data_IF_426933767994
#
_entry.id   IF_426933767994
#
_cell.length_a   1.000
_cell.length_b   1.000
_cell.length_c   1.000
_cell.angle_alpha   90.00
_cell.angle_beta   90.00
_cell.angle_gamma   90.00
#
_symmetry.space_group_name_H-M   'P 1'
#
loop_
_entity.id
_entity.type
_entity.pdbx_description
1 polymer ?
#
# COMPACT_ATOMS: atom_id res chain seq x y z
N UNK A 1 47.49 45.72 -20.33
CA UNK A 1 46.08 46.23 -19.84
C UNK A 1 45.05 44.63 -20.13
N UNK A 2 44.95 43.73 -19.84
CA UNK A 2 44.16 43.09 -20.01
C UNK A 2 42.85 43.00 -19.30
N UNK A 3 41.55 42.75 -20.46
CA UNK A 3 40.31 43.10 -20.66
C UNK A 3 39.58 41.82 -20.23
N UNK A 4 38.99 41.93 -19.20
CA UNK A 4 38.13 41.00 -18.56
C UNK A 4 36.67 41.35 -19.05
N UNK A 5 36.25 40.31 -19.63
CA UNK A 5 34.64 39.89 -20.22
C UNK A 5 34.10 39.70 -18.96
N UNK A 6 33.21 40.00 -18.69
CA UNK A 6 31.79 39.57 -17.83
C UNK A 6 30.94 38.92 -18.38
N UNK A 7 30.77 37.55 -18.34
CA UNK A 7 29.58 36.99 -19.58
C UNK A 7 28.31 36.85 -18.32
N UNK A 8 27.34 38.24 -18.47
CA UNK A 8 26.45 38.21 -17.38
C UNK A 8 25.08 36.67 -18.01
N UNK A 9 25.31 35.55 -17.36
CA UNK A 9 24.09 34.72 -17.87
C UNK A 9 22.90 35.22 -17.61
N UNK A 10 22.08 35.45 -18.26
CA UNK A 10 20.77 35.78 -18.02
C UNK A 10 20.30 34.31 -17.47
N UNK A 11 19.68 34.21 -16.46
CA UNK A 11 19.42 32.80 -16.24
C UNK A 11 18.05 33.06 -16.47
N UNK A 12 17.61 32.68 -17.98
CA UNK A 12 15.90 32.81 -18.04
C UNK A 12 15.15 31.99 -17.25
N UNK A 13 14.17 32.26 -16.17
CA UNK A 13 13.33 30.89 -15.83
C UNK A 13 12.55 31.37 -16.69
N UNK A 14 12.05 30.24 -17.49
CA UNK A 14 10.91 29.81 -18.21
C UNK A 14 10.17 29.04 -17.15
N UNK A 15 9.17 30.11 -16.52
CA UNK A 15 7.96 29.50 -15.70
C UNK A 15 7.15 29.36 -16.71
N UNK A 16 6.71 27.63 -16.30
CA UNK A 16 5.99 27.16 -17.81
C UNK A 16 4.35 27.87 -17.15
N UNK A 17 3.95 28.42 -18.42
CA UNK A 17 2.84 28.93 -17.92
C UNK A 17 1.49 28.11 -17.76
N UNK A 18 1.39 27.03 -17.41
CA UNK A 18 0.46 26.25 -17.60
C UNK A 18 0.05 26.13 -15.75
N UNK A 19 -0.69 26.88 -15.60
CA UNK A 19 -1.99 27.13 -14.30
C UNK A 19 -2.47 25.67 -14.19
N UNK A 20 -2.15 25.11 -13.38
CA UNK A 20 -2.10 23.74 -12.95
C UNK A 20 -3.64 23.66 -12.66
N UNK A 21 -4.07 22.69 -13.09
CA UNK A 21 -5.71 22.66 -12.90
C UNK A 21 -6.16 22.76 -11.17
N UNK A 22 -6.51 23.10 -10.21
CA UNK A 22 -6.82 22.74 -9.22
C UNK A 22 -7.43 21.41 -9.05
N UNK A 23 -6.47 20.56 -8.05
CA UNK A 23 -6.80 19.47 -7.74
C UNK A 23 -8.04 19.05 -7.31
N UNK A 24 -8.49 17.97 -7.64
CA UNK A 24 -10.49 17.87 -6.96
C UNK A 24 -10.53 17.92 -5.50
N UNK A 25 -9.29 16.82 -4.97
CA UNK A 25 -8.99 17.14 -3.50
C UNK A 25 -7.76 16.85 -2.88
N UNK A 26 -7.41 17.78 -2.16
CA UNK A 26 -5.97 17.23 -1.91
C UNK A 26 -5.75 16.60 -0.43
N UNK A 27 -5.80 15.17 -0.29
CA UNK A 27 -5.71 14.47 1.37
C UNK A 27 -4.04 14.31 1.73
N UNK A 28 -3.10 14.15 0.78
CA UNK A 28 -1.64 14.76 1.80
C UNK A 28 -1.55 15.97 1.50
N UNK A 29 -0.82 16.83 2.47
CA UNK A 29 -0.44 18.06 1.98
C UNK A 29 0.43 18.41 0.84
N UNK A 30 0.59 19.30 -0.06
CA UNK A 30 1.18 19.93 -1.44
C UNK A 30 2.76 19.48 -1.04
N UNK A 31 3.42 19.79 -0.35
CA UNK A 31 4.74 20.52 0.09
C UNK A 31 5.05 18.35 0.15
N UNK A 32 4.55 17.63 0.85
CA UNK A 32 4.92 16.33 0.73
C UNK A 32 4.86 15.57 -0.41
N UNK A 33 3.72 15.70 -0.90
CA UNK A 33 3.75 15.31 -2.25
C UNK A 33 5.11 16.01 -3.07
N UNK A 34 4.80 16.83 -3.33
CA UNK A 34 6.00 17.83 -4.22
C UNK A 34 7.54 16.72 -4.35
N UNK A 35 7.65 16.67 -2.87
CA UNK A 35 9.00 15.75 -2.29
C UNK A 35 8.89 14.64 -2.86
N UNK A 36 7.82 13.18 -2.81
CA UNK A 36 7.44 12.21 -3.12
C UNK A 36 7.38 12.17 -4.65
N UNK A 37 6.80 12.89 -5.28
CA UNK A 37 6.63 13.06 -6.93
C UNK A 37 8.49 13.15 -7.72
N UNK A 38 9.05 13.68 -6.80
CA UNK A 38 10.78 13.71 -7.74
C UNK A 38 11.13 12.38 -7.70
N UNK A 39 10.52 10.93 -6.61
CA UNK A 39 11.20 10.01 -6.79
C UNK A 39 9.95 9.28 -7.42
N UNK A 40 8.98 9.47 -7.56
CA UNK A 40 8.11 8.57 -8.66
C UNK A 40 8.84 7.69 -9.86
N UNK A 41 8.87 6.64 -9.60
CA UNK A 41 8.76 5.80 -10.75
C UNK A 41 8.41 5.93 -12.27
N UNK A 42 8.61 5.92 -12.97
CA UNK A 42 8.39 5.53 -14.68
C UNK A 42 7.67 4.74 -14.31
N UNK A 43 6.74 4.04 -15.22
CA UNK A 43 5.95 3.47 -15.62
C UNK A 43 5.58 3.06 -17.25
N UNK A 44 6.25 1.42 -17.15
CA UNK A 44 6.09 1.38 -19.22
C UNK A 44 4.53 1.14 -19.41
N UNK A 45 3.36 1.25 -18.20
CA UNK A 45 2.00 1.21 -18.87
C UNK A 45 1.97 2.62 -18.43
N UNK A 46 1.42 2.76 -19.87
CA UNK A 46 0.56 4.71 -20.30
C UNK A 46 -0.63 4.86 -19.58
N UNK A 47 -1.42 3.93 -19.27
CA UNK A 47 -2.78 4.14 -18.04
C UNK A 47 -2.02 4.32 -16.80
N UNK A 48 -1.46 3.59 -16.16
CA UNK A 48 -0.90 4.15 -15.01
C UNK A 48 0.30 5.29 -14.64
N UNK A 49 0.86 5.23 -16.52
CA UNK A 49 1.76 6.87 -15.64
C UNK A 49 0.44 8.10 -15.67
N UNK A 50 -0.44 8.04 -16.57
CA UNK A 50 -1.29 8.84 -16.74
C UNK A 50 -2.14 9.15 -15.01
N UNK A 51 -1.63 7.89 -14.76
CA UNK A 51 -2.51 7.94 -12.82
C UNK A 51 -1.74 8.73 -12.23
N UNK A 52 -0.29 8.49 -12.26
CA UNK A 52 0.85 8.45 -11.61
C UNK A 52 1.14 9.98 -11.33
N UNK A 53 0.92 10.59 -12.96
CA UNK A 53 0.92 12.21 -13.19
C UNK A 53 -0.57 13.11 -12.61
N UNK A 54 -1.09 12.38 -13.10
CA UNK A 54 -2.78 13.16 -13.14
C UNK A 54 -2.99 13.88 -11.86
N UNK A 55 -3.47 15.41 -11.86
CA UNK A 55 -4.15 16.02 -10.79
C UNK A 55 -5.51 15.53 -10.48
N UNK A 56 -6.20 14.58 -11.50
CA UNK A 56 -7.31 14.35 -10.66
C UNK A 56 -6.90 12.52 -9.78
N UNK A 57 -6.05 12.30 -9.60
CA UNK A 57 -4.95 11.86 -8.43
C UNK A 57 -4.82 11.53 -7.04
N UNK A 58 -5.95 11.11 -5.76
CA UNK A 58 -6.03 11.93 -4.58
C UNK A 58 -4.50 10.84 -4.42
N UNK A 59 -3.83 11.64 -3.00
CA UNK A 59 -2.31 11.07 -2.60
C UNK A 59 -2.59 10.98 -1.48
N UNK A 60 -2.18 9.80 -0.49
CA UNK A 60 -2.31 9.75 0.57
C UNK A 60 -1.20 9.19 1.23
N UNK A 61 -1.01 9.12 2.93
CA UNK A 61 -0.14 8.07 3.55
C UNK A 61 -1.35 7.91 4.80
N UNK A 62 0.13 7.16 5.59
CA UNK A 62 -0.36 6.49 7.26
C UNK A 62 -0.61 8.33 8.17
N UNK A 63 -0.29 9.22 7.71
CA UNK A 63 -0.61 10.62 8.28
C UNK A 63 -1.71 11.39 8.19
N UNK A 64 -1.79 10.95 6.49
CA UNK A 64 -2.72 12.02 6.05
C UNK A 64 -4.39 10.78 5.86
N UNK A 65 -3.76 9.62 5.72
CA UNK A 65 -5.42 8.81 6.54
C UNK A 65 -4.77 7.79 7.60
N UNK A 66 -5.35 7.85 8.36
CA UNK A 66 -4.94 7.28 9.76
C UNK A 66 -5.25 5.90 10.26
N UNK A 67 -4.36 4.79 9.68
CA UNK A 67 -5.11 3.12 9.76
C UNK A 67 -5.99 3.56 10.99
N UNK A 68 -7.46 2.54 10.96
CA UNK A 68 -8.29 2.56 11.95
C UNK A 68 -9.49 1.56 11.49
N UNK A 69 -10.04 1.17 12.64
CA UNK A 69 -11.07 0.18 12.51
C UNK A 69 -12.47 0.71 13.41
N UNK A 70 -13.47 0.15 12.86
CA UNK A 70 -14.88 0.96 13.32
C UNK A 70 -15.42 0.23 14.52
N UNK A 71 -15.49 0.72 15.52
CA UNK A 71 -16.11 0.77 16.56
C UNK A 71 -17.79 0.13 16.09
N UNK A 72 -17.95 -0.83 15.43
CA UNK A 72 -19.54 -1.03 14.89
C UNK A 72 -20.69 -1.51 16.20
N UNK A 73 -20.19 -1.85 17.39
CA UNK A 73 -20.87 -2.62 18.13
C UNK A 73 -21.20 -1.77 19.48
N UNK A 74 -22.32 -1.04 20.17
CA UNK A 74 -22.01 -0.64 21.23
C UNK A 74 -23.14 0.36 21.35
N UNK A 75 -23.16 0.65 22.30
CA UNK A 75 -25.12 1.86 22.78
C UNK A 75 -24.53 3.23 22.92
N UNK A 76 -23.42 3.30 22.85
CA UNK A 76 -22.95 4.57 22.98
C UNK A 76 -22.48 5.21 24.24
N UNK A 77 -23.10 4.21 25.20
CA UNK A 77 -22.95 4.61 27.08
C UNK A 77 -22.22 4.01 27.80
N UNK A 78 -21.60 2.58 27.51
CA UNK A 78 -21.19 1.84 28.02
C UNK A 78 -19.87 1.04 27.19
N UNK A 79 -20.16 1.00 26.00
CA UNK A 79 -20.01 0.39 24.64
C UNK A 79 -19.57 1.76 23.66
N UNK A 80 -18.43 1.59 23.16
CA UNK A 80 -17.89 2.82 22.06
C UNK A 80 -18.40 2.40 20.89
N UNK A 81 -18.90 3.74 20.26
CA UNK A 81 -19.30 3.37 18.88
C UNK A 81 -18.21 4.62 18.08
N UNK A 82 -17.46 4.32 16.85
CA UNK A 82 -17.29 5.03 15.92
C UNK A 82 -16.22 4.89 15.36
N UNK A 83 -14.70 5.79 15.02
CA UNK A 83 -14.14 4.94 14.51
C UNK A 83 -12.39 5.23 15.19
N UNK A 84 -11.56 4.37 15.56
CA UNK A 84 -10.31 3.72 15.90
C UNK A 84 -9.11 3.87 15.12
N UNK A 85 -8.10 4.57 15.54
CA UNK A 85 -6.92 4.68 14.73
C UNK A 85 -6.40 3.02 15.28
N UNK A 86 -5.61 2.42 14.64
CA UNK A 86 -5.11 1.14 15.00
C UNK A 86 -3.75 1.30 15.71
N UNK A 87 -4.10 2.57 16.32
CA UNK A 87 -2.70 3.60 17.68
C UNK A 87 -2.57 3.57 18.88
N UNK A 88 -3.94 3.03 19.05
CA UNK A 88 -4.37 3.00 20.83
C UNK A 88 -3.36 2.64 21.54
N UNK A 89 -3.50 3.07 22.81
CA UNK A 89 -3.02 2.65 23.68
C UNK A 89 -3.23 1.01 24.77
N UNK A 90 -2.15 0.12 24.66
CA UNK A 90 -2.60 -1.51 24.67
C UNK A 90 -3.29 -1.47 25.88
N UNK A 91 -3.63 -0.46 27.19
CA UNK A 91 -4.17 -0.70 28.03
C UNK A 91 -5.88 -0.80 27.38
N UNK A 92 -6.36 -0.30 26.69
CA UNK A 92 -7.97 0.21 26.73
C UNK A 92 -7.85 -1.84 26.13
N UNK A 93 -6.92 -2.46 24.69
CA UNK A 93 -7.25 -3.60 24.47
C UNK A 93 -7.24 -4.68 25.51
N UNK A 94 -5.92 -4.75 26.10
CA UNK A 94 -5.37 -5.41 27.03
C UNK A 94 -6.64 -5.27 28.51
N UNK A 95 -7.31 -4.61 28.62
CA UNK A 95 -8.03 -4.63 29.98
C UNK A 95 -9.34 -5.02 29.56
N UNK A 96 -9.86 -5.64 27.86
CA UNK A 96 -10.86 -6.35 27.77
C UNK A 96 -10.31 -7.35 26.88
N UNK A 97 -9.01 -7.86 26.97
CA UNK A 97 -8.20 -9.12 26.45
C UNK A 97 -6.80 -9.20 27.10
N UNK A 98 -6.54 -9.49 28.36
CA UNK A 98 -5.17 -9.54 28.52
C UNK A 98 -4.56 -9.99 27.34
N UNK A 99 -3.26 -9.40 26.91
CA UNK A 99 -2.62 -9.39 25.98
C UNK A 99 -2.97 -9.34 24.73
N UNK A 100 -4.48 -9.07 24.25
CA UNK A 100 -4.72 -8.64 23.28
C UNK A 100 -4.39 -7.86 22.05
N UNK A 101 -3.84 -6.66 22.61
CA UNK A 101 -2.98 -6.00 21.69
C UNK A 101 -1.91 -6.52 21.22
N UNK A 102 -0.88 -7.17 21.96
CA UNK A 102 0.34 -8.23 21.37
C UNK A 102 -0.18 -9.29 20.04
N UNK A 103 -1.55 -9.65 20.35
CA UNK A 103 -2.03 -10.64 19.25
C UNK A 103 -2.19 -10.14 18.07
N UNK A 104 -2.98 -8.42 18.16
CA UNK A 104 -3.85 -7.93 16.78
C UNK A 104 -2.32 -7.46 16.20
N UNK A 105 -1.35 -6.48 16.96
CA UNK A 105 -0.63 -5.78 16.40
C UNK A 105 1.01 -5.93 16.85
N UNK A 106 1.66 -6.01 15.80
CA UNK A 106 3.17 -5.78 15.59
C UNK A 106 4.06 -4.69 16.22
N UNK A 107 3.18 -3.37 15.79
CA UNK A 107 3.63 -1.84 16.45
C UNK A 107 2.20 -1.43 16.10
N UNK A 108 2.25 0.04 16.92
CA UNK A 108 1.40 0.74 16.44
C UNK A 108 1.15 1.29 15.29
N UNK A 109 -0.03 0.93 15.12
CA UNK A 109 -0.96 1.23 13.62
C UNK A 109 -0.89 0.29 12.56
N UNK A 110 0.02 -1.18 12.67
CA UNK A 110 -0.08 -1.73 12.10
C UNK A 110 -0.39 -3.68 12.86
N UNK A 111 -1.23 -4.15 12.61
CA UNK A 111 -1.47 -5.30 12.51
C UNK A 111 -0.33 -6.34 11.86
N UNK A 112 -0.38 -7.30 12.24
CA UNK A 112 0.42 -8.52 12.55
C UNK A 112 0.26 -8.91 10.68
N UNK A 113 0.91 -9.82 10.05
CA UNK A 113 0.31 -10.37 9.00
C UNK A 113 -0.21 -11.46 8.88
N UNK A 114 -1.60 -11.27 8.14
CA UNK A 114 -1.37 -10.82 6.58
C UNK A 114 -2.40 -9.35 6.62
N UNK A 115 -2.46 -8.67 7.59
CA UNK A 115 -3.26 -7.47 7.15
C UNK A 115 -1.97 -6.34 7.73
N UNK A 116 -1.19 -6.60 7.89
CA UNK A 116 0.06 -5.10 7.91
C UNK A 116 0.02 -4.83 6.70
N UNK A 117 0.38 -3.26 6.60
CA UNK A 117 1.57 -2.70 5.64
C UNK A 117 2.18 -3.60 4.87
N UNK A 118 2.45 -3.79 3.79
CA UNK A 118 3.26 -4.31 2.50
C UNK A 118 3.62 -5.75 2.57
N UNK A 119 2.32 -6.16 2.63
CA UNK A 119 2.06 -8.19 2.63
C UNK A 119 3.34 -8.43 3.05
N UNK A 120 3.69 -8.53 4.33
CA UNK A 120 4.96 -9.55 4.39
C UNK A 120 4.78 -9.46 5.78
N UNK A 121 5.40 -10.78 6.26
CA UNK A 121 5.91 -10.26 8.01
C UNK A 121 6.75 -9.56 8.15
N UNK A 122 6.76 -8.88 9.48
CA UNK A 122 6.41 -8.13 10.18
C UNK A 122 8.16 -7.58 10.20
N UNK A 123 8.80 -7.55 9.09
CA UNK A 123 10.39 -7.28 8.89
C UNK A 123 10.90 -6.22 8.51
N UNK A 124 10.59 -5.86 7.39
CA UNK A 124 11.09 -4.19 7.08
C UNK A 124 10.96 -3.33 7.87
N UNK A 125 11.88 -2.58 8.38
CA UNK A 125 11.41 -1.54 9.45
C UNK A 125 12.40 -0.53 8.06
N UNK A 126 12.59 -0.26 7.61
CA UNK A 126 13.21 0.47 6.58
C UNK A 126 12.43 0.57 5.16
N UNK A 127 11.29 0.98 5.51
CA UNK A 127 10.37 1.06 4.34
C UNK A 127 9.11 2.31 4.82
N UNK A 128 8.59 2.73 3.60
CA UNK A 128 7.21 3.37 3.52
C UNK A 128 6.36 3.03 2.49
N UNK A 129 4.89 3.38 3.06
CA UNK A 129 4.21 3.31 1.67
C UNK A 129 3.40 4.51 1.57
N UNK A 130 3.65 4.96 0.19
CA UNK A 130 3.11 6.28 -0.09
C UNK A 130 1.24 5.58 -1.13
N UNK A 131 -0.04 5.90 -0.92
CA UNK A 131 -0.77 5.66 -1.44
C UNK A 131 -1.76 6.37 -2.38
N UNK A 132 -2.25 5.79 -3.52
CA UNK A 132 -3.15 6.59 -4.12
C UNK A 132 -4.38 6.08 -4.73
N UNK A 133 -5.23 6.78 -5.11
CA UNK A 133 -6.37 5.90 -5.83
C UNK A 133 -7.28 7.57 -6.65
N UNK A 134 -7.82 6.83 -7.71
CA UNK A 134 -8.51 7.50 -8.72
C UNK A 134 -10.13 6.69 -9.25
N UNK A 135 -11.08 7.21 -9.33
CA UNK A 135 -12.27 6.92 -9.50
C UNK A 135 -12.52 6.94 -11.30
N UNK A 136 -13.63 6.45 -11.97
CA UNK A 136 -13.76 6.45 -13.17
C UNK A 136 -14.34 7.64 -13.19
N UNK A 137 -14.38 8.62 -14.35
CA UNK A 137 -15.27 9.70 -14.72
C UNK A 137 -16.44 9.08 -15.87
N UNK A 138 -17.56 9.98 -15.32
CA UNK A 138 -18.47 9.82 -16.21
C UNK A 138 -18.94 11.45 -16.69
N UNK A 139 -18.87 11.87 -18.25
CA UNK A 139 -19.36 13.10 -18.62
C UNK A 139 -18.42 14.21 -17.74
N UNK A 140 -17.15 14.13 -17.42
CA UNK A 140 -16.15 14.41 -17.15
C UNK A 140 -16.64 14.57 -15.81
N UNK A 141 -17.41 14.01 -15.29
CA UNK A 141 -17.28 14.07 -13.46
C UNK A 141 -17.39 12.74 -13.07
N UNK A 142 -16.32 12.98 -11.87
CA UNK A 142 -16.24 11.72 -11.11
C UNK A 142 -17.44 11.16 -10.84
N UNK A 143 -16.90 9.46 -10.94
CA UNK A 143 -18.59 8.64 -9.67
C UNK A 143 -17.73 8.65 -8.39
N UNK A 144 -18.71 8.80 -7.79
CA UNK A 144 -18.19 8.94 -6.38
C UNK A 144 -17.84 7.41 -5.33
N UNK A 145 -17.49 7.33 -4.51
CA UNK A 145 -17.52 6.30 -3.76
C UNK A 145 -18.61 6.22 -2.61
N UNK A 146 -19.91 5.37 -2.63
CA UNK A 146 -20.72 5.55 -2.09
C UNK A 146 -20.86 4.66 -0.44
N UNK A 147 -21.79 5.55 0.38
CA UNK A 147 -21.66 4.75 1.29
C UNK A 147 -23.45 4.63 1.77
N UNK A 148 -23.71 4.10 3.44
CA UNK A 148 -24.69 3.48 3.55
C UNK A 148 -24.49 3.22 5.07
N UNK A 149 -25.34 3.27 6.12
CA UNK A 149 -25.60 2.43 7.40
C UNK A 149 -26.12 1.25 7.40
N UNK A 150 -25.51 0.21 7.97
CA UNK A 150 -26.00 -1.30 8.02
C UNK A 150 -26.61 -0.87 9.13
N UNK A 151 -27.73 -1.85 8.74
CA UNK A 151 -29.23 -1.82 9.41
C UNK A 151 -29.03 -1.84 11.08
N UNK A 152 -29.17 -0.13 10.90
CA UNK A 152 -28.86 0.15 12.53
C UNK A 152 -29.69 -0.25 13.33
N UNK A 153 -29.40 -1.20 14.42
CA UNK A 153 -30.17 -1.77 15.63
C UNK A 153 -29.82 -1.02 16.80
N UNK A 154 -30.12 -1.00 17.90
CA UNK A 154 -29.91 -0.19 18.92
C UNK A 154 -28.47 -0.23 19.39
N UNK A 155 -27.62 -1.19 18.97
CA UNK A 155 -26.49 -1.84 19.46
C UNK A 155 -25.52 -1.57 17.79
N UNK A 156 -26.04 -1.61 16.69
CA UNK A 156 -24.96 -2.06 15.73
C UNK A 156 -25.21 -0.49 15.16
N UNK A 157 -23.71 -0.23 14.46
CA UNK A 157 -23.56 1.13 14.02
C UNK A 157 -23.29 1.36 12.53
N UNK A 158 -22.88 0.01 12.14
CA UNK A 158 -21.54 -0.09 11.37
C UNK A 158 -22.05 0.87 10.25
N UNK A 159 -20.92 1.61 9.77
CA UNK A 159 -21.04 2.07 8.22
C UNK A 159 -20.34 1.51 7.39
N UNK A 160 -20.83 1.31 6.07
CA UNK A 160 -19.83 0.93 4.87
C UNK A 160 -19.98 1.59 3.46
N UNK A 161 -19.12 1.50 2.90
CA UNK A 161 -18.63 1.79 1.74
C UNK A 161 -18.35 0.94 0.42
N UNK A 162 -18.61 1.58 -0.81
CA UNK A 162 -18.29 1.10 -1.72
C UNK A 162 -17.62 1.80 -3.31
N UNK A 163 -16.64 1.21 -3.93
CA UNK A 163 -16.00 2.30 -4.93
C UNK A 163 -16.94 1.47 -6.34
N UNK A 164 -17.29 2.51 -7.02
CA UNK A 164 -17.28 2.24 -8.55
C UNK A 164 -16.53 1.28 -9.17
N UNK A 165 -17.28 0.55 -10.18
CA UNK A 165 -16.65 0.00 -11.24
C UNK A 165 -15.64 0.78 -11.72
N UNK A 166 -14.56 0.59 -12.15
CA UNK A 166 -12.58 0.94 -12.84
C UNK A 166 -12.38 1.80 -12.26
N UNK A 167 -13.15 2.01 -10.51
CA UNK A 167 -11.98 2.64 -10.22
C UNK A 167 -10.55 1.92 -9.10
N UNK A 168 -9.34 2.74 -9.57
CA UNK A 168 -7.36 2.37 -8.97
C UNK A 168 -7.61 2.77 -7.84
N UNK A 169 -7.24 1.73 -7.17
CA UNK A 169 -6.12 1.90 -5.64
C UNK A 169 -4.81 1.42 -5.90
N UNK A 170 -3.86 2.14 -5.71
CA UNK A 170 -2.74 1.62 -5.52
C UNK A 170 -1.57 2.27 -4.38
N UNK A 171 -0.50 1.83 -4.43
CA UNK A 171 0.74 1.71 -3.22
C UNK A 171 2.00 1.63 -3.78
N UNK A 172 2.79 2.58 -3.77
CA UNK A 172 3.78 2.46 -4.30
C UNK A 172 5.35 2.59 -3.26
N UNK A 173 5.95 1.73 -3.07
CA UNK A 173 6.22 1.04 -1.98
C UNK A 173 8.18 1.45 -1.93
N UNK A 174 8.77 2.21 -1.27
CA UNK A 174 9.92 3.02 -0.80
C UNK A 174 10.73 2.11 0.37
N UNK A 175 11.80 1.96 -0.33
CA UNK A 175 12.84 1.48 0.61
C UNK A 175 13.78 3.16 1.31
N UNK A 176 14.34 3.35 2.77
CA UNK A 176 14.65 4.39 3.10
C UNK A 176 16.53 3.45 3.24
N UNK A 177 17.45 4.50 2.43
CA UNK A 177 18.72 4.01 2.56
C UNK A 177 19.82 5.07 4.11
N UNK A 178 20.20 4.43 4.70
CA UNK A 178 21.43 4.68 5.51
C UNK A 178 21.45 6.36 5.80
N UNK A 179 21.24 6.46 4.35
CA UNK A 179 21.39 8.58 4.40
C UNK A 179 19.75 9.10 4.70
N UNK A 180 18.98 7.96 4.84
CA UNK A 180 17.40 8.62 4.58
C UNK A 180 16.41 8.83 3.17
N UNK A 181 17.60 8.71 2.27
CA UNK A 181 17.09 9.41 0.63
C UNK A 181 16.17 7.51 0.78
N UNK A 182 14.81 7.74 -0.14
CA UNK A 182 14.20 7.11 -0.38
C UNK A 182 14.05 6.62 -1.98
N UNK A 183 13.81 5.33 -2.14
CA UNK A 183 14.34 4.51 -3.34
C UNK A 183 13.12 4.25 -3.76
N UNK A 184 12.31 4.14 -4.78
CA UNK A 184 10.53 3.38 -5.24
C UNK A 184 11.29 1.83 -5.58
N UNK A 185 10.98 0.80 -5.07
CA UNK A 185 11.19 -0.53 -5.42
C UNK A 185 9.91 -1.59 -6.13
N UNK A 186 8.67 -0.98 -5.39
CA UNK A 186 7.31 -1.59 -5.97
C UNK A 186 6.36 -0.70 -6.08
N UNK A 187 5.22 -1.13 -6.82
CA UNK A 187 3.99 -0.24 -6.78
C UNK A 187 3.10 -1.58 -7.35
N UNK A 188 2.05 -1.45 -5.97
CA UNK A 188 0.79 -2.01 -6.39
C UNK A 188 -0.10 -1.47 -6.83
N UNK A 189 -0.92 -2.63 -7.83
CA UNK A 189 -2.28 -1.41 -8.01
C UNK A 189 -3.56 -2.73 -7.97
N UNK A 190 -4.34 -1.91 -7.76
CA UNK A 190 -6.01 -2.75 -7.75
C UNK A 190 -6.74 -1.99 -8.52
N UNK A 191 -8.21 -2.25 -9.86
CA UNK A 191 -8.78 -1.99 -9.96
C UNK A 191 -9.79 -3.05 -9.79
N UNK A 192 -11.10 -1.81 -9.48
CA UNK A 192 -12.63 -2.35 -9.15
C UNK A 192 -13.54 -2.96 -10.23
N UNK A 193 -13.28 -4.61 -10.58
CA UNK A 193 -14.70 -4.99 -11.15
C UNK A 193 -16.22 -4.35 -10.71
N UNK A 194 -16.65 -5.51 -10.84
CA UNK A 194 -18.28 -5.67 -10.16
C UNK A 194 -18.18 -6.54 -8.69
N UNK A 195 -17.58 -7.62 -9.41
CA UNK A 195 -17.41 -8.75 -7.99
C UNK A 195 -15.97 -9.16 -7.80
N UNK A 196 -14.79 -8.22 -7.87
CA UNK A 196 -13.79 -8.48 -7.49
C UNK A 196 -12.55 -7.27 -7.43
N UNK A 197 -11.32 -7.20 -7.50
CA UNK A 197 -10.71 -6.53 -7.73
C UNK A 197 -9.04 -7.27 -8.40
N UNK A 198 -9.10 -6.56 -9.68
CA UNK A 198 -7.98 -6.89 -10.57
C UNK A 198 -6.36 -6.58 -10.00
N UNK A 199 -6.01 -7.47 -9.56
CA UNK A 199 -4.10 -6.71 -9.56
C UNK A 199 -3.47 -7.10 -10.16
N UNK A 200 -2.36 -6.09 -10.10
CA UNK A 200 -0.97 -6.05 -10.67
C UNK A 200 -0.14 -5.53 -9.82
N UNK A 201 1.12 -5.32 -10.59
CA UNK A 201 2.57 -5.11 -9.15
C UNK A 201 3.16 -5.23 -10.19
N UNK A 202 4.19 -4.16 -10.43
CA UNK A 202 4.96 -3.42 -11.03
C UNK A 202 6.36 -2.98 -10.60
N UNK A 203 7.62 -3.48 -11.04
CA UNK A 203 9.24 -3.65 -10.13
C UNK A 203 9.84 -3.06 -11.48
N UNK A 204 11.00 -2.26 -11.14
CA UNK A 204 12.19 -1.94 -12.01
C UNK A 204 12.57 -3.26 -12.88
N UNK A 205 12.57 -4.59 -12.01
CA UNK A 205 13.16 -5.74 -12.98
C UNK A 205 12.00 -6.43 -12.35
N UNK A 206 11.32 -7.34 -13.38
CA UNK A 206 10.11 -8.22 -13.14
C UNK A 206 10.74 -10.01 -13.11
N UNK A 207 12.36 -10.05 -13.41
CA UNK A 207 12.41 -11.17 -13.58
C UNK A 207 14.09 -11.34 -13.52
N UNK A 208 14.79 -12.32 -12.71
CA UNK A 208 16.11 -12.07 -12.63
C UNK A 208 17.52 -11.60 -13.69
N UNK A 209 16.99 -12.17 -14.72
CA UNK A 209 17.80 -11.93 -15.92
C UNK A 209 17.38 -10.59 -16.35
N UNK A 210 16.35 -9.69 -15.82
CA UNK A 210 16.79 -8.30 -16.38
C UNK A 210 17.59 -7.76 -15.26
N UNK A 211 17.42 -7.69 -14.30
CA UNK A 211 17.99 -7.35 -13.40
C UNK A 211 19.85 -7.61 -13.59
N UNK A 212 20.08 -8.91 -13.89
CA UNK A 212 21.22 -8.98 -14.44
C UNK A 212 22.31 -8.60 -15.69
N UNK A 213 21.00 -8.50 -16.78
CA UNK A 213 21.01 -7.46 -17.71
C UNK A 213 21.48 -5.64 -17.47
N UNK A 214 20.58 -5.20 -16.85
CA UNK A 214 21.09 -4.08 -16.27
C UNK A 214 21.93 -4.05 -15.18
N UNK A 215 22.83 -4.91 -14.71
CA UNK A 215 23.77 -4.39 -13.85
C UNK A 215 25.08 -4.69 -14.81
N UNK A 216 24.70 -5.46 -15.78
CA UNK A 216 26.23 -5.98 -16.55
C UNK A 216 26.34 -4.81 -17.75
N UNK A 217 24.94 -3.74 -18.35
CA UNK A 217 24.94 -2.42 -18.90
C UNK A 217 25.70 -1.44 -17.83
N UNK A 218 25.25 -1.36 -17.14
CA UNK A 218 25.59 0.11 -15.97
C UNK A 218 27.40 -0.51 -15.34
N UNK A 219 27.68 -2.05 -15.45
CA UNK A 219 28.96 -2.31 -14.98
C UNK A 219 29.94 -1.33 -16.37
N UNK A 220 29.09 -1.53 -17.47
CA UNK A 220 30.14 -1.21 -19.03
C UNK A 220 30.15 0.21 -18.73
N UNK A 221 29.64 0.91 -18.48
CA UNK A 221 28.97 2.32 -18.39
C UNK A 221 30.34 2.87 -17.23
N UNK A 222 30.37 2.40 -16.64
CA UNK A 222 31.06 3.08 -15.34
C UNK A 222 32.26 2.09 -15.02
N UNK A 223 33.51 2.53 -15.13
CA UNK A 223 35.45 1.46 -14.82
C UNK A 223 34.95 0.72 -13.39
N UNK A 224 34.73 1.76 -12.44
CA UNK A 224 34.53 1.73 -10.78
C UNK A 224 34.18 0.66 -10.82
N UNK A 225 33.08 -0.21 -11.81
CA UNK A 225 32.35 -1.61 -11.04
C UNK A 225 32.94 -2.50 -12.11
N UNK A 226 33.41 -2.39 -13.14
CA UNK A 226 34.21 -3.90 -14.05
C UNK A 226 34.93 -4.60 -13.40
N UNK A 227 35.26 -3.94 -11.92
CA UNK A 227 36.48 -4.73 -11.29
C UNK A 227 35.75 -5.56 -10.00
N UNK A 228 34.58 -5.48 -10.23
CA UNK A 228 33.77 -5.18 -8.78
C UNK A 228 33.68 -6.99 -8.30
N UNK A 229 34.31 -7.80 -7.94
CA UNK A 229 34.00 -9.31 -7.47
C UNK A 229 32.44 -9.33 -6.94
N UNK A 230 31.96 -8.75 -5.92
CA UNK A 230 30.99 -8.90 -5.11
C UNK A 230 29.46 -8.41 -6.42
N UNK A 231 29.51 -7.46 -7.07
CA UNK A 231 29.00 -7.44 -8.41
C UNK A 231 29.02 -8.62 -9.38
N UNK A 232 29.93 -9.23 -9.96
CA UNK A 232 30.10 -10.47 -10.37
C UNK A 232 29.40 -11.75 -9.46
N UNK A 233 29.66 -11.42 -8.50
CA UNK A 233 28.83 -12.54 -7.66
C UNK A 233 27.53 -12.50 -7.92
N UNK A 234 26.98 -11.49 -7.79
CA UNK A 234 25.22 -10.88 -7.82
C UNK A 234 24.90 -11.31 -9.04
N UNK A 235 25.59 -10.34 -10.26
CA UNK A 235 25.08 -11.17 -11.67
C UNK A 235 25.43 -13.12 -11.97
N UNK A 236 26.46 -13.72 -11.12
CA UNK A 236 26.36 -14.79 -11.72
C UNK A 236 25.24 -15.69 -10.84
N UNK A 237 24.78 -15.33 -9.55
CA UNK A 237 23.77 -15.81 -8.78
C UNK A 237 22.30 -15.15 -9.65
N UNK A 238 22.34 -13.91 -10.10
CA UNK A 238 20.89 -14.02 -11.28
C UNK A 238 20.70 -15.11 -11.94
N UNK A 239 21.76 -15.33 -12.64
CA UNK A 239 21.73 -16.59 -13.87
C UNK A 239 21.61 -17.89 -13.35
N UNK A 240 21.59 -18.04 -12.06
CA UNK A 240 21.53 -19.49 -11.73
C UNK A 240 20.50 -19.65 -11.22
N UNK A 241 19.47 -20.44 -11.62
CA UNK A 241 18.38 -20.71 -11.51
C UNK A 241 18.42 -22.00 -10.17
N UNK A 242 19.76 -22.48 -9.61
CA UNK A 242 20.02 -23.49 -8.60
C UNK A 242 20.11 -22.56 -7.31
N UNK A 243 20.31 -21.53 -7.40
CA UNK A 243 19.99 -20.49 -5.87
C UNK A 243 19.15 -20.39 -5.29
N UNK A 244 17.74 -21.45 -5.72
CA UNK A 244 16.43 -21.00 -5.35
C UNK A 244 16.68 -22.01 -3.35
N UNK A 245 15.64 -21.55 -2.63
CA UNK A 245 16.02 -22.22 -1.45
C UNK A 245 14.33 -22.41 -1.14
N UNK A 246 13.95 -23.79 -1.19
CA UNK A 246 12.90 -24.14 -0.38
C UNK A 246 11.96 -23.38 0.78
N UNK A 247 11.03 -22.70 0.84
CA UNK A 247 10.53 -21.70 2.12
C UNK A 247 9.13 -22.14 2.28
N UNK A 248 8.87 -21.87 3.45
CA UNK A 248 7.57 -21.73 4.00
C UNK A 248 6.96 -20.59 4.58
N UNK A 249 6.25 -19.46 4.50
CA UNK A 249 5.22 -18.74 4.47
C UNK A 249 4.12 -18.90 5.29
N UNK A 250 4.27 -19.17 6.37
CA UNK A 250 2.71 -19.28 7.49
C UNK A 250 2.37 -17.75 8.06
N UNK A 251 1.39 -17.51 8.59
CA UNK A 251 1.18 -16.72 9.44
C UNK A 251 1.04 -16.91 10.90
N UNK A 252 1.73 -16.36 11.95
CA UNK A 252 1.85 -16.40 13.03
C UNK A 252 0.97 -16.31 13.78
N UNK A 253 -0.07 -15.04 13.34
CA UNK A 253 -1.51 -14.45 13.60
C UNK A 253 -2.69 -14.46 12.91
N UNK A 254 -3.85 -14.29 13.22
CA UNK A 254 -4.51 -14.44 12.63
C UNK A 254 -4.83 -15.95 12.31
N UNK A 255 -4.69 -16.89 13.11
CA UNK A 255 -5.21 -18.52 12.29
C UNK A 255 -6.50 -18.66 11.62
N UNK A 256 -5.68 -19.08 10.61
CA UNK A 256 -6.96 -19.45 9.07
C UNK A 256 -7.20 -18.41 8.34
N UNK A 257 -6.51 -16.90 8.40
CA UNK A 257 -6.58 -16.07 7.50
C UNK A 257 -5.78 -16.47 6.03
N UNK A 258 -4.11 -16.74 6.54
CA UNK A 258 -4.11 -16.74 5.50
C UNK A 258 -3.19 -18.36 5.80
N UNK A 259 -3.68 -19.23 5.02
CA UNK A 259 -2.92 -21.14 4.80
C UNK A 259 -1.41 -21.11 4.14
N UNK A 260 -0.68 -21.77 4.85
CA UNK A 260 1.01 -21.76 4.77
C UNK A 260 1.13 -22.03 3.21
N UNK A 261 1.83 -21.26 2.92
CA UNK A 261 2.31 -21.62 1.19
C UNK A 261 3.91 -21.69 1.26
N UNK A 262 3.54 -23.18 0.88
CA UNK A 262 4.91 -23.78 0.25
C UNK A 262 5.18 -23.21 -1.07
N UNK A 263 7.02 -22.54 -1.19
CA UNK A 263 7.20 -22.14 -2.25
C UNK A 263 8.77 -22.10 -2.42
N UNK A 264 9.59 -21.15 -2.96
CA UNK A 264 11.24 -20.79 -2.71
C UNK A 264 11.32 -19.39 -2.41
N UNK A 265 12.85 -18.83 -1.76
CA UNK A 265 12.65 -17.98 -1.89
C UNK A 265 14.19 -17.98 -2.78
N UNK A 266 15.05 -16.59 -3.51
CA UNK A 266 15.76 -16.28 -3.92
C UNK A 266 17.00 -15.26 -3.20
N UNK A 267 17.47 -15.27 -2.24
CA UNK A 267 18.49 -14.45 -1.33
C UNK A 267 19.58 -14.09 -1.99
N UNK A 268 19.37 -12.53 -3.07
CA UNK A 268 20.50 -12.50 -3.44
C UNK A 268 21.48 -11.74 -2.97
N UNK A 269 22.96 -11.78 -2.85
CA UNK A 269 23.96 -11.21 -2.58
C UNK A 269 24.15 -10.33 -2.12
N UNK A 270 24.65 -9.30 -1.01
CA UNK A 270 25.24 -8.04 -0.62
C UNK A 270 26.24 -7.48 -1.99
N UNK A 271 26.13 -6.60 -2.06
CA UNK A 271 27.37 -5.66 -2.93
C UNK A 271 27.95 -4.59 -2.02
N UNK A 272 29.29 -4.79 -2.66
CA UNK A 272 30.09 -3.91 -1.03
C UNK A 272 30.22 -2.41 -1.55
N UNK A 273 29.34 -1.86 -3.09
CA UNK A 273 28.96 -0.75 -3.32
C UNK A 273 27.56 -0.73 -3.89
N UNK A 274 26.48 0.12 -2.99
CA UNK A 274 25.45 -0.03 -2.88
C UNK A 274 24.59 1.32 -4.55
N UNK A 275 25.69 1.95 -4.51
CA UNK A 275 25.27 3.06 -5.65
C UNK A 275 25.23 2.66 -6.61
N UNK A 276 25.16 2.03 -7.41
CA UNK A 276 25.02 1.31 -8.76
C UNK A 276 23.19 0.42 -8.31
N UNK A 277 22.45 -0.06 -7.45
CA UNK A 277 21.48 -0.42 -7.18
C UNK A 277 20.60 0.54 -7.10
N UNK A 278 21.20 1.89 -5.86
CA UNK A 278 20.68 3.22 -6.05
C UNK A 278 20.25 3.80 -7.56
N UNK A 279 21.38 3.72 -8.32
CA UNK A 279 21.07 4.18 -9.23
C UNK A 279 19.89 3.29 -10.58
N UNK A 280 19.91 1.84 -10.46
CA UNK A 280 19.16 1.46 -11.03
C UNK A 280 17.57 1.56 -10.66
N UNK A 281 17.77 1.67 -9.46
CA UNK A 281 15.98 2.19 -8.84
C UNK A 281 15.03 3.37 -9.06
N UNK A 282 16.13 4.60 -9.38
CA UNK A 282 16.02 5.31 -9.68
C UNK A 282 15.34 5.80 -11.50
N UNK A 283 16.40 5.23 -12.20
CA UNK A 283 16.51 5.34 -13.63
C UNK A 283 15.60 4.47 -14.61
N UNK A 284 15.29 3.20 -14.12
CA UNK A 284 14.73 1.91 -14.67
C UNK A 284 13.28 2.37 -14.68
N UNK A 285 13.23 2.26 -15.56
CA UNK A 285 11.25 2.03 -16.29
C UNK A 285 10.53 0.72 -15.26
N UNK A 286 9.60 1.39 -14.81
CA UNK A 286 8.95 0.17 -13.98
C UNK A 286 8.16 -1.24 -14.46
N UNK A 287 7.75 -2.35 -14.90
CA UNK A 287 6.86 -2.97 -15.79
C UNK A 287 6.49 -3.83 -14.91
N UNK A 288 5.11 -4.47 -15.46
CA UNK A 288 4.40 -5.00 -14.87
C UNK A 288 5.11 -6.97 -14.61
N UNK A 289 5.10 -6.99 -13.23
CA UNK A 289 5.54 -8.57 -12.86
C UNK A 289 4.31 -9.44 -12.98
N UNK A 290 3.09 -8.98 -13.02
CA UNK A 290 1.99 -9.72 -13.35
C UNK A 290 2.07 -11.34 -14.47
N UNK A 291 2.25 -12.17 -13.84
CA UNK A 291 2.40 -13.69 -14.82
C UNK A 291 3.67 -14.07 -14.51
N UNK A 292 5.00 -13.27 -14.07
CA UNK A 292 5.97 -13.71 -14.13
C UNK A 292 6.77 -13.91 -12.76
N UNK A 293 7.37 -15.01 -13.20
CA UNK A 293 8.09 -15.47 -12.05
C UNK A 293 9.14 -14.43 -11.75
N UNK A 294 10.16 -14.55 -10.79
CA UNK A 294 11.15 -13.60 -10.91
C UNK A 294 12.23 -14.71 -11.00
N UNK A 295 12.22 -16.18 -10.41
CA UNK A 295 13.16 -17.28 -11.03
C UNK A 295 13.02 -18.83 -10.56
N UNK A 296 12.95 -19.77 -11.85
CA UNK A 296 12.33 -20.87 -11.75
C UNK A 296 13.24 -21.87 -11.78
N UNK A 297 13.61 -23.04 -10.77
CA UNK A 297 14.26 -23.95 -11.03
C UNK A 297 13.35 -25.32 -10.38
N UNK A 298 13.22 -26.34 -11.77
CA UNK A 298 12.18 -27.33 -11.17
C UNK A 298 11.08 -27.03 -10.84
N UNK A 299 10.21 -27.69 -9.71
CA UNK A 299 9.34 -27.42 -8.85
C UNK A 299 9.42 -26.27 -8.36
N UNK A 300 10.65 -25.61 -7.76
CA UNK A 300 10.78 -23.98 -7.17
C UNK A 300 10.29 -23.41 -8.00
N UNK A 301 9.64 -22.24 -7.60
CA UNK A 301 8.94 -20.83 -8.03
C UNK A 301 9.37 -20.06 -7.41
N UNK A 302 9.54 -18.50 -7.33
CA UNK A 302 9.55 -17.45 -6.67
C UNK A 302 9.41 -16.09 -7.70
N UNK A 303 8.63 -15.20 -7.15
CA UNK A 303 8.00 -14.23 -7.82
C UNK A 303 8.74 -13.03 -7.85
N UNK A 304 10.12 -12.84 -6.46
CA UNK A 304 10.16 -11.82 -6.28
C UNK A 304 11.85 -12.36 -5.49
N UNK A 305 13.05 -11.11 -5.59
CA UNK A 305 14.07 -11.31 -4.97
C UNK A 305 13.40 -11.45 -3.24
N UNK A 306 14.93 -12.04 -2.78
CA UNK A 306 15.10 -11.40 -1.05
C UNK A 306 16.48 -11.16 -1.08
N UNK A 307 16.61 -10.66 -0.22
CA UNK A 307 17.68 -10.38 0.56
C UNK A 307 18.51 -10.04 2.41
N UNK A 308 19.51 -10.45 2.61
CA UNK A 308 19.92 -10.02 4.11
C UNK A 308 20.49 -8.82 4.10
N UNK A 309 21.12 -8.40 2.85
CA UNK A 309 21.65 -6.61 2.77
C UNK A 309 20.73 -5.65 3.68
N UNK A 310 21.22 -4.62 4.18
CA UNK A 310 20.43 -3.46 5.02
C UNK A 310 20.31 -2.79 3.49
N UNK A 311 20.63 -2.74 2.52
CA UNK A 311 19.95 -2.12 1.41
C UNK A 311 20.18 -2.92 -0.23
N UNK A 312 19.20 -3.33 -0.99
CA UNK A 312 19.31 -3.95 -2.12
C UNK A 312 18.12 -3.37 -3.41
N UNK A 313 17.52 -4.24 -3.80
CA UNK A 313 16.94 -3.55 -4.98
C UNK A 313 14.87 -3.90 -4.88
N UNK A 314 15.51 -4.50 -3.38
CA UNK A 314 14.20 -4.78 -1.94
C UNK A 314 14.94 -5.15 -0.91
N UNK A 315 13.65 -4.45 0.02
CA UNK A 315 14.40 -4.42 1.62
C UNK A 315 15.04 -5.77 2.19
N UNK A 316 15.33 -5.46 3.51
CA UNK A 316 15.90 -6.33 4.02
C UNK A 316 14.73 -7.53 4.21
N UNK A 317 15.04 -8.86 4.65
CA UNK A 317 13.86 -10.10 4.71
C UNK A 317 12.32 -9.82 3.59
N UNK A 318 12.60 -9.52 2.64
CA UNK A 318 11.51 -8.95 1.65
C UNK A 318 10.85 -10.76 1.08
N UNK A 319 10.12 -10.38 1.72
CA UNK A 319 8.92 -12.06 1.66
C UNK A 319 7.96 -12.68 0.65
N UNK A 320 8.16 -11.41 -0.19
CA UNK A 320 7.35 -11.10 -1.66
C UNK A 320 7.44 -12.38 -2.64
N UNK A 321 8.13 -12.98 -2.70
CA UNK A 321 8.73 -14.11 -3.22
C UNK A 321 7.55 -15.19 -3.35
N UNK A 322 7.09 -15.31 -1.90
CA UNK A 322 5.96 -16.29 -1.99
C UNK A 322 4.65 -15.65 -2.31
N UNK A 323 4.64 -14.42 -3.27
CA UNK A 323 3.07 -13.96 -3.74
C UNK A 323 3.38 -13.91 -5.40
N UNK A 324 2.55 -15.42 -5.49
CA UNK A 324 2.22 -14.86 -6.77
C UNK A 324 1.00 -13.57 -7.42
N UNK A 325 1.80 -12.83 -8.32
CA UNK A 325 1.02 -11.67 -8.73
C UNK A 325 -0.12 -12.20 -9.59
N UNK A 326 -0.95 -12.60 -8.90
CA UNK A 326 -2.77 -12.87 -9.58
C UNK A 326 -3.69 -12.64 -8.31
N UNK A 327 -5.25 -12.76 -8.76
CA UNK A 327 -6.25 -11.91 -8.35
C UNK A 327 -6.38 -13.23 -7.35
N UNK A 328 -5.86 -14.73 -7.58
CA UNK A 328 -6.49 -15.67 -6.82
C UNK A 328 -6.12 -15.07 -5.36
N UNK A 329 -4.11 -15.10 -5.57
CA UNK A 329 -3.64 -14.68 -4.61
C UNK A 329 -3.54 -13.49 -3.34
N UNK A 330 -3.77 -12.66 -4.06
CA UNK A 330 -3.53 -10.99 -3.53
C UNK A 330 -5.29 -11.12 -2.59
N UNK A 331 -6.27 -11.68 -3.57
CA UNK A 331 -7.53 -11.72 -2.95
C UNK A 331 -7.56 -12.33 -1.54
N UNK A 332 -6.87 -13.21 -1.31
CA UNK A 332 -6.90 -14.16 -0.22
C UNK A 332 -7.13 -13.26 1.28
N UNK A 333 -6.37 -12.41 1.00
CA UNK A 333 -5.99 -11.40 2.39
C UNK A 333 -7.01 -10.19 2.25
N UNK A 334 -7.36 -9.92 0.98
CA UNK A 334 -8.19 -8.39 0.99
C UNK A 334 -9.46 -8.75 1.25
N UNK A 335 -9.67 -9.75 1.23
CA UNK A 335 -11.58 -10.48 0.90
C UNK A 335 -11.38 -10.17 2.82
N UNK A 336 -10.79 -10.06 3.54
CA UNK A 336 -11.00 -10.02 4.92
C UNK A 336 -11.20 -9.16 5.24
N UNK A 337 -11.15 -7.65 4.74
CA UNK A 337 -11.54 -6.40 4.87
C UNK A 337 -12.61 -6.16 5.80
N UNK A 338 -12.94 -5.50 6.79
CA UNK A 338 -14.14 -5.71 7.24
C UNK A 338 -14.76 -6.31 7.90
N UNK A 339 -14.05 -7.49 8.22
CA UNK A 339 -14.53 -8.93 9.09
C UNK A 339 -14.10 -8.75 10.55
N UNK A 340 -15.31 -9.22 11.24
CA UNK A 340 -15.33 -8.85 13.05
C UNK A 340 -13.41 -9.66 13.70
N UNK A 341 -12.88 -9.03 14.18
CA UNK A 341 -11.74 -9.20 14.87
C UNK A 341 -12.03 -10.86 15.30
N UNK A 342 -13.56 -10.86 16.46
CA UNK A 342 -13.87 -11.79 17.03
C UNK A 342 -13.79 -13.42 16.42
N UNK A 343 -13.55 -13.15 15.09
CA UNK A 343 -13.46 -14.88 14.51
C UNK A 343 -12.00 -14.95 14.45
N UNK A 344 -11.05 -14.13 14.14
CA UNK A 344 -9.86 -14.53 14.04
C UNK A 344 -9.18 -14.51 15.68
N UNK A 345 -10.08 -14.00 16.55
CA UNK A 345 -9.37 -13.75 18.42
C UNK A 345 -11.09 -13.64 18.79
N UNK A 346 -11.37 -14.95 18.99
CA UNK A 346 -12.82 -15.65 20.02
C UNK A 346 -13.00 -14.50 21.21
N UNK A 347 -11.40 -14.92 22.04
CA UNK A 347 -11.84 -13.07 23.25
C UNK A 347 -11.52 -12.37 23.04
N UNK A 348 -11.67 -11.55 21.79
CA UNK A 348 -11.52 -10.29 21.46
C UNK A 348 -12.68 -9.83 21.14
N UNK A 349 -13.33 -9.06 22.15
CA UNK A 349 -15.13 -8.63 22.07
C UNK A 349 -14.99 -6.99 21.80
N UNK A 350 -13.97 -6.61 22.26
CA UNK A 350 -14.58 -5.06 21.83
C UNK A 350 -13.29 -4.40 20.90
N UNK A 351 -12.79 -5.40 19.90
CA UNK A 351 -12.20 -4.28 18.70
C UNK A 351 -12.66 -3.95 17.57
N UNK A 352 -13.63 -4.24 17.26
CA UNK A 352 -14.86 -3.96 15.49
C UNK A 352 -14.37 -4.82 14.98
N UNK A 353 -14.15 -4.37 13.52
CA UNK A 353 -14.02 -4.92 12.51
C UNK A 353 -12.59 -4.83 11.61
N UNK A 354 -11.97 -5.54 11.23
CA UNK A 354 -10.62 -5.52 10.79
C UNK A 354 -10.63 -4.12 9.62
N UNK A 355 -9.74 -3.05 9.59
CA UNK A 355 -9.55 -2.26 8.91
C UNK A 355 -9.93 -2.22 7.35
N UNK A 356 -10.55 -1.14 6.81
CA UNK A 356 -11.31 -1.11 5.03
C UNK A 356 -12.13 -1.80 5.39
N UNK A 357 -12.82 -1.68 4.03
CA UNK A 357 -13.99 -2.02 3.57
C UNK A 357 -14.04 -2.53 1.95
N UNK A 358 -15.00 -2.99 1.35
CA UNK A 358 -14.73 -2.99 -0.03
C UNK A 358 -13.14 -3.61 -0.40
N UNK A 359 -12.68 -4.82 -0.06
CA UNK A 359 -11.63 -5.39 -0.14
C UNK A 359 -10.32 -4.16 0.59
N UNK A 360 -10.62 -3.15 0.78
CA UNK A 360 -9.68 -2.01 0.42
C UNK A 360 -9.06 -1.47 1.78
N UNK A 361 -8.01 -1.83 2.81
CA UNK A 361 -7.17 -1.92 3.88
C UNK A 361 -6.67 -0.18 4.10
N UNK A 362 -6.28 0.18 3.21
CA UNK A 362 -5.65 1.59 3.32
C UNK A 362 -6.34 2.99 3.56
N UNK A 363 -7.43 2.72 2.99
CA UNK A 363 -8.19 4.23 3.07
C UNK A 363 -10.02 4.12 3.53
N UNK A 364 -10.32 5.51 4.19
CA UNK A 364 -11.63 5.41 4.74
C UNK A 364 -12.38 7.01 5.01
N UNK A 365 -13.42 6.78 4.64
CA UNK A 365 -14.07 8.27 4.29
C UNK A 365 -14.17 9.69 5.04
N UNK A 366 -13.61 8.68 6.83
CA UNK A 366 -13.88 9.78 7.99
C UNK A 366 -12.63 10.60 7.99
N UNK A 367 -12.84 12.25 8.96
CA UNK A 367 -12.13 13.03 8.90
C UNK A 367 -11.67 12.64 10.41
N UNK A 368 -9.80 12.33 10.60
CA UNK A 368 -9.36 12.11 11.48
C UNK A 368 -9.03 13.14 12.57
N UNK A 369 -9.52 14.79 12.92
CA UNK A 369 -9.83 15.59 13.35
C UNK A 369 -10.56 15.30 14.41
N UNK A 370 -11.55 14.18 14.22
CA UNK A 370 -12.73 13.91 15.04
C UNK A 370 -12.18 13.07 16.18
N UNK A 371 -11.03 12.17 15.83
CA UNK A 371 -10.47 11.17 16.85
C UNK A 371 -8.99 11.59 17.08
N UNK A 372 -8.31 11.82 16.42
CA UNK A 372 -6.77 11.92 16.78
C UNK A 372 -6.63 13.39 17.19
N UNK A 373 -5.82 13.87 17.69
CA UNK A 373 -4.91 15.55 17.48
C UNK A 373 -4.32 15.93 17.04
N UNK A 374 -3.26 16.75 16.18
CA UNK A 374 -2.25 17.39 15.72
C UNK A 374 -1.31 16.69 16.14
N UNK A 375 -0.98 16.18 17.01
CA UNK A 375 0.20 14.88 17.69
C UNK A 375 0.17 13.58 17.37
N UNK A 376 -1.32 13.42 16.84
CA UNK A 376 -1.56 11.72 16.39
C UNK A 376 -1.81 11.11 17.70
N UNK A 377 -2.22 11.70 18.98
CA UNK A 377 -3.21 10.95 20.34
C UNK A 377 -4.11 10.96 20.07
N UNK A 378 -4.89 10.25 20.46
CA UNK A 378 -6.24 9.97 20.48
C UNK A 378 -6.84 10.76 21.44
N UNK A 379 -8.02 11.77 20.86
CA UNK A 379 -8.62 12.78 21.64
C UNK A 379 -10.06 12.68 22.11
N UNK A 380 -10.62 11.81 21.04
CA UNK A 380 -12.26 11.42 21.47
C UNK A 380 -12.01 9.88 21.31
N UNK A 381 -13.22 9.17 22.38
CA UNK A 381 -13.06 7.92 22.33
C UNK A 381 -14.72 7.48 22.70
N UNK A 382 -15.86 8.97 23.17
CA UNK A 382 -16.75 8.40 23.35
C UNK A 382 -17.48 8.98 22.40
N UNK A 383 -18.47 8.56 21.88
CA UNK A 383 -19.42 9.50 21.25
C UNK A 383 -18.87 8.50 19.85
N UNK A 384 -20.00 8.51 18.93
CA UNK A 384 -19.55 8.27 17.33
C UNK A 384 -18.77 9.71 16.87
N UNK A 385 -17.90 9.29 17.03
CA UNK A 385 -16.48 10.43 16.08
C UNK A 385 -16.67 10.43 14.58
N UNK A 386 -17.58 9.28 13.74
CA UNK A 386 -17.07 9.57 12.41
C UNK A 386 -18.04 10.43 12.23
N UNK A 387 -17.25 11.20 11.31
CA UNK A 387 -17.53 12.51 10.44
C UNK A 387 -17.21 12.28 9.26
N UNK A 388 -18.38 12.40 7.93
CA UNK A 388 -17.18 12.45 6.72
C UNK A 388 -16.75 13.78 6.18
N UNK A 389 -15.43 12.95 5.44
CA UNK A 389 -14.70 14.57 5.22
C UNK A 389 -15.16 15.09 4.21
N UNK A 390 -15.91 16.75 4.79
CA UNK A 390 -16.95 17.11 3.87
C UNK A 390 -15.89 17.90 2.33
N UNK A 391 -14.48 17.79 2.11
CA UNK A 391 -13.89 17.98 0.93
C UNK A 391 -14.48 17.05 0.13
N UNK A 392 -14.06 15.60 0.23
CA UNK A 392 -14.68 14.60 -0.71
C UNK A 392 -16.03 14.83 -0.81
N UNK A 393 -16.93 14.85 0.15
CA UNK A 393 -18.60 14.96 -0.56
C UNK A 393 -18.67 16.56 -1.70
N UNK A 394 -18.29 17.57 -1.16
CA UNK A 394 -17.89 19.01 -1.89
C UNK A 394 -17.00 18.68 -3.34
N UNK A 395 -16.45 17.84 -3.33
CA UNK A 395 -15.75 17.13 -4.72
C UNK A 395 -16.50 16.38 -5.70
N UNK A 396 -17.84 15.94 -5.07
CA UNK A 396 -18.50 14.51 -5.53
C UNK A 396 -17.55 13.60 -5.72
N UNK A 397 -16.77 13.31 -4.97
CA UNK A 397 -16.32 11.88 -4.21
C UNK A 397 -16.90 10.95 -3.46
N UNK A 398 -17.74 11.53 -2.50
CA UNK A 398 -18.28 10.85 -1.64
C UNK A 398 -19.34 11.12 -1.87
N UNK A 399 -20.76 10.22 -1.71
CA UNK A 399 -22.21 10.11 -1.72
C UNK A 399 -22.70 9.36 -0.79
N UNK A 400 -23.89 9.61 -0.45
CA UNK A 400 -25.12 8.19 0.27
C UNK A 400 -25.64 7.49 -0.36
N UNK A 401 -25.37 6.13 -0.96
CA UNK A 401 -25.85 5.40 -1.40
C UNK A 401 -27.75 5.66 -1.42
N UNK A 402 -27.85 5.16 -2.91
CA UNK A 402 -28.90 5.10 -3.50
C UNK A 402 -29.44 4.22 -4.83
N UNK A 403 -30.37 3.29 -4.44
CA UNK A 403 -30.74 2.34 -5.84
C UNK A 403 -31.06 2.96 -6.67
N UNK A 404 -31.72 3.94 -6.96
CA UNK A 404 -32.06 4.57 -8.41
C UNK A 404 -31.35 5.77 -9.24
N UNK A 405 -30.36 6.03 -8.69
CA UNK A 405 -29.01 6.97 -8.53
C UNK A 405 -27.55 5.50 -9.01
N UNK A 406 -27.50 4.86 -8.46
CA UNK A 406 -26.25 4.27 -8.55
C UNK A 406 -26.31 2.73 -8.73
N UNK A 407 -26.62 2.13 -10.09
CA UNK A 407 -27.16 1.06 -10.43
C UNK A 407 -26.08 0.08 -10.16
N UNK A 408 -26.50 -1.63 -10.44
CA UNK A 408 -25.71 -2.67 -9.60
C UNK A 408 -24.89 -2.58 -11.23
N UNK A 409 -24.64 -2.59 -12.31
CA UNK A 409 -23.87 -2.06 -13.19
C UNK A 409 -22.39 -1.42 -12.79
N UNK A 410 -22.53 -0.30 -12.17
CA UNK A 410 -21.57 0.21 -11.74
C UNK A 410 -20.97 -0.25 -10.15
N UNK A 411 -21.55 -0.10 -9.31
CA UNK A 411 -21.77 -0.38 -8.11
C UNK A 411 -22.50 -1.62 -7.74
N UNK A 412 -21.44 -2.70 -7.41
CA UNK A 412 -22.11 -3.86 -7.16
C UNK A 412 -20.79 -4.21 -5.67
N UNK A 413 -22.07 -4.76 -4.53
CA UNK A 413 -21.19 -4.99 -2.99
C UNK A 413 -20.30 -6.74 -3.31
N UNK A 414 -19.05 -6.20 -3.06
CA UNK A 414 -18.47 -7.76 -2.63
C UNK A 414 -18.70 -8.54 -2.02
N UNK A 415 -18.64 -9.75 -2.78
CA UNK A 415 -18.81 -11.28 -2.22
C UNK A 415 -18.05 -10.84 -0.45
N UNK A 416 -18.78 -11.05 0.69
CA UNK A 416 -17.72 -11.48 1.85
C UNK A 416 -18.15 -12.74 2.18
N UNK A 417 -17.39 -13.63 2.84
CA UNK A 417 -17.32 -14.86 3.13
C UNK A 417 -17.52 -14.99 4.99
N UNK A 418 -17.65 -13.98 5.33
CA UNK A 418 -17.55 -13.59 6.96
C UNK A 418 -19.04 -13.58 7.34
N UNK A 419 -19.58 -13.94 8.97
CA UNK A 419 -20.36 -13.78 9.39
C UNK A 419 -20.71 -12.45 9.71
N UNK A 420 -21.57 -11.97 9.47
CA UNK A 420 -22.56 -10.89 10.19
C UNK A 420 -22.80 -11.18 11.64
N UNK A 421 -22.46 -10.56 12.55
CA UNK A 421 -22.85 -10.99 13.97
C UNK A 421 -24.04 -10.24 14.21
N UNK A 422 -25.43 -10.65 14.29
CA UNK A 422 -26.41 -9.53 15.52
C UNK A 422 -26.11 -10.14 16.38
N UNK A 423 -25.85 -9.07 16.89
CA UNK A 423 -25.76 -8.85 18.45
C UNK A 423 -26.89 -8.62 19.51
#
# INVERSE_FOLDING_TARGET
MKTFVFWAGVFCTLLSPYAHAKRLVDIMPAERLAELRQRFPRVFNPALQEILTSENTLWYDALSIIPGYQDSFGDNNQLPIGFRPNTIDHGLIDLAVPGGHAQAFVRKGQFHFPFGRVGMPDSPTNTFVVDFWRVPKQNGKPLPVVWWKREPNYITHRIEWMFPKGTLLGEILFMIDEKGVWYPFEIRTRIRELDTWTVDIYRPFPYADKLADALETKRLEKPEWRSSASLSSLISHLRNPNTLTPFTLSNTHFAGSFPAVKGAMDYIPALDDNSILKELLMDTVFESARFYSWKESGALKTFAPSTQAEFSIVPKNYDAGMFEVNEEFCNRCHKDAGRPFRDYYPNIIAYGELWGQDDAFSWHPFDNKNFVNSSGEVQNFNHDNRKFRQDLIDAGLLEKYSPNQHTAVTYHKLPGEWKDYAY
#
